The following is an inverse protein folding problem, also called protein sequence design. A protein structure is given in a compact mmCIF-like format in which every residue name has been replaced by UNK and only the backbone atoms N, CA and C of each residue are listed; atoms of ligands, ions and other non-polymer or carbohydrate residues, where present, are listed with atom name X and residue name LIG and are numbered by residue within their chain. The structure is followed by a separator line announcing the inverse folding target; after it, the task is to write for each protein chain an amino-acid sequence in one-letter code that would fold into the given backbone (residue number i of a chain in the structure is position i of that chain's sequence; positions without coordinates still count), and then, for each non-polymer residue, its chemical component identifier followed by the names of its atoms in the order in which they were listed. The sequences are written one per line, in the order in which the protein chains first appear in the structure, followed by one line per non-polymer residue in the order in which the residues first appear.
data_IF_270646854897
#
_entry.id   IF_270646854897
#
_cell.length_a   1.000
_cell.length_b   1.000
_cell.length_c   1.000
_cell.angle_alpha   90.00
_cell.angle_beta   90.00
_cell.angle_gamma   90.00
#
_symmetry.space_group_name_H-M   'P 1'
#
loop_
_entity.id
_entity.type
_entity.pdbx_description
1 polymer ?
#
# COMPACT_ATOMS: atom_id res chain seq x y z
N UNK A 1 28.32 -2.83 -33.89
CA UNK A 1 27.20 -1.83 -33.03
C UNK A 1 28.17 -0.31 -32.17
N UNK A 2 28.62 0.37 -32.98
CA UNK A 2 29.05 1.17 -32.06
C UNK A 2 27.54 1.96 -31.18
N UNK A 3 28.06 1.95 -29.78
CA UNK A 3 27.34 2.64 -28.69
C UNK A 3 27.14 3.99 -28.92
N UNK A 4 26.18 4.40 -29.67
CA UNK A 4 26.06 6.22 -29.73
C UNK A 4 26.37 6.65 -27.95
N UNK A 5 26.77 7.53 -27.98
CA UNK A 5 27.25 8.69 -26.57
C UNK A 5 25.58 9.29 -26.32
N UNK A 6 25.19 8.82 -25.38
CA UNK A 6 24.33 9.20 -24.84
C UNK A 6 24.19 11.36 -24.84
N UNK A 7 23.31 11.71 -26.00
CA UNK A 7 23.73 12.77 -26.32
C UNK A 7 23.01 13.63 -24.82
N UNK A 8 23.41 14.82 -24.11
CA UNK A 8 22.99 16.24 -23.33
C UNK A 8 21.66 16.05 -23.50
N UNK A 9 20.85 15.94 -24.36
CA UNK A 9 19.26 16.31 -24.80
C UNK A 9 18.92 14.82 -24.66
N UNK A 10 19.54 13.78 -25.10
CA UNK A 10 18.46 12.25 -24.63
C UNK A 10 18.82 12.16 -22.99
N UNK A 11 19.92 12.76 -22.16
CA UNK A 11 19.86 12.44 -20.80
C UNK A 11 18.89 13.38 -20.46
N UNK A 12 18.42 14.47 -20.64
CA UNK A 12 17.65 15.45 -20.24
C UNK A 12 16.07 15.24 -20.58
N UNK A 13 15.97 14.63 -21.67
CA UNK A 13 14.59 13.89 -21.99
C UNK A 13 14.00 12.51 -21.10
N UNK A 14 15.31 11.57 -20.75
CA UNK A 14 14.96 10.73 -19.56
C UNK A 14 15.11 11.26 -18.30
N UNK A 15 15.36 11.78 -18.05
CA UNK A 15 15.61 12.95 -16.83
C UNK A 15 14.14 12.73 -16.12
N UNK A 16 13.70 14.37 -17.90
CA UNK A 16 12.24 14.39 -17.38
C UNK A 16 10.91 13.46 -17.19
N UNK A 17 11.29 12.64 -18.22
CA UNK A 17 10.27 11.11 -18.14
C UNK A 17 10.10 10.44 -16.84
N UNK A 18 11.42 10.26 -16.63
CA UNK A 18 11.49 9.26 -15.00
C UNK A 18 10.88 10.08 -14.06
N UNK A 19 11.18 11.86 -13.95
CA UNK A 19 10.11 12.85 -12.81
C UNK A 19 8.88 12.57 -13.34
N UNK A 20 8.59 12.79 -14.54
CA UNK A 20 6.79 12.09 -14.66
C UNK A 20 6.56 10.88 -14.16
N UNK A 21 7.15 10.01 -14.81
CA UNK A 21 6.93 8.21 -13.89
C UNK A 21 6.88 8.42 -12.45
N UNK A 22 7.70 8.98 -11.73
CA UNK A 22 7.82 9.10 -10.09
C UNK A 22 6.40 9.78 -10.08
N UNK A 23 5.93 11.06 -10.09
CA UNK A 23 5.01 11.89 -9.61
C UNK A 23 3.94 11.19 -9.92
N UNK A 24 3.61 10.56 -11.44
CA UNK A 24 2.41 9.44 -11.83
C UNK A 24 2.25 8.35 -10.70
N UNK A 25 3.41 7.52 -9.89
CA UNK A 25 3.49 6.81 -9.51
C UNK A 25 3.05 6.63 -8.20
N UNK A 26 3.14 8.66 -7.41
CA UNK A 26 2.66 8.80 -6.42
C UNK A 26 1.55 9.21 -6.62
N UNK A 27 0.71 9.57 -7.82
CA UNK A 27 -0.26 9.68 -7.56
C UNK A 27 -1.27 8.69 -7.62
N UNK A 28 -1.15 7.38 -8.13
CA UNK A 28 -1.60 6.23 -8.38
C UNK A 28 -1.64 6.03 -7.03
N UNK A 29 -0.41 5.76 -6.02
CA UNK A 29 -0.67 4.77 -5.27
C UNK A 29 -1.22 5.68 -3.61
N UNK A 30 -1.83 7.20 -3.98
CA UNK A 30 -2.63 8.15 -3.55
C UNK A 30 -4.00 7.27 -3.38
N UNK A 31 -4.24 7.33 -5.23
CA UNK A 31 -5.47 7.23 -5.12
C UNK A 31 -6.25 5.30 -4.61
N UNK A 32 -5.15 4.75 -5.18
CA UNK A 32 -4.80 3.40 -4.34
C UNK A 32 -5.40 3.21 -2.97
N UNK A 33 -4.54 3.87 -2.04
CA UNK A 33 -5.14 3.96 -0.92
C UNK A 33 -6.25 4.28 -0.51
N UNK A 34 -7.09 5.82 -1.05
CA UNK A 34 -8.27 6.35 -1.10
C UNK A 34 -9.19 5.04 -1.37
N UNK A 35 -9.21 4.60 -2.49
CA UNK A 35 -9.85 3.54 -2.87
C UNK A 35 -10.25 1.95 -2.23
N UNK A 36 -8.76 1.67 -1.44
CA UNK A 36 -8.92 0.72 -0.35
C UNK A 36 -9.60 1.08 0.76
N UNK A 37 -9.54 2.23 1.36
CA UNK A 37 -9.65 2.56 2.66
C UNK A 37 -11.44 3.24 1.94
N UNK A 38 -11.77 3.51 1.09
CA UNK A 38 -13.54 3.28 0.84
C UNK A 38 -14.26 2.16 0.18
N UNK A 39 -13.35 1.27 -0.17
CA UNK A 39 -13.68 -0.10 -0.13
C UNK A 39 -14.07 -0.88 1.78
N UNK A 40 -13.54 -0.82 2.69
CA UNK A 40 -13.18 -0.89 4.19
C UNK A 40 -14.51 -0.22 4.29
N UNK A 41 -14.68 0.94 4.16
CA UNK A 41 -15.90 2.20 4.88
C UNK A 41 -17.00 1.05 4.27
N UNK A 42 -17.06 0.76 3.30
CA UNK A 42 -18.36 0.10 2.76
C UNK A 42 -19.08 -1.47 2.62
N UNK A 43 -17.86 -1.49 2.61
CA UNK A 43 -17.72 -3.33 4.01
C UNK A 43 -18.27 -3.23 5.18
N UNK A 44 -18.14 -2.23 5.57
CA UNK A 44 -18.63 -2.26 7.48
C UNK A 44 -19.94 -1.68 7.32
N UNK A 45 -20.15 -0.92 6.17
CA UNK A 45 -21.53 -0.26 5.71
C UNK A 45 -22.75 -1.45 5.69
N UNK A 46 -22.31 -2.19 4.47
CA UNK A 46 -23.11 -3.08 4.06
C UNK A 46 -23.20 -4.22 5.10
N UNK A 47 -22.14 -4.43 6.44
CA UNK A 47 -22.31 -6.09 6.76
C UNK A 47 -23.37 -4.90 8.60
N UNK A 48 -23.46 -3.65 8.64
CA UNK A 48 -24.19 -2.99 9.62
C UNK A 48 -25.70 -2.99 9.30
N UNK A 49 -26.00 -3.26 7.93
CA UNK A 49 -27.10 -3.09 6.96
C UNK A 49 -27.99 -4.06 6.80
N UNK A 50 -27.00 -5.43 6.78
CA UNK A 50 -26.98 -6.89 6.43
C UNK A 50 -27.83 -7.59 7.99
N UNK A 51 -28.82 -7.70 7.82
CA UNK A 51 -29.19 -8.38 9.02
C UNK A 51 -29.95 -10.16 8.89
N UNK A 52 -30.22 -10.36 7.95
CA UNK A 52 -31.01 -11.68 7.43
C UNK A 52 -29.80 -12.27 6.45
N UNK A 53 -28.52 -12.03 6.25
CA UNK A 53 -27.50 -12.96 5.28
C UNK A 53 -26.75 -11.94 4.79
N UNK A 54 -25.65 -12.18 4.25
CA UNK A 54 -24.56 -11.32 3.08
C UNK A 54 -23.92 -11.77 2.48
N UNK A 55 -23.18 -11.59 1.53
CA UNK A 55 -22.37 -12.31 0.65
C UNK A 55 -21.18 -13.32 1.07
N UNK A 56 -21.06 -13.23 2.62
CA UNK A 56 -19.92 -13.83 2.92
C UNK A 56 -20.01 -14.83 3.68
N UNK A 57 -21.07 -14.85 4.67
CA UNK A 57 -21.58 -16.27 5.59
C UNK A 57 -22.89 -16.53 4.63
N UNK A 58 -23.69 -16.29 3.35
CA UNK A 58 -25.10 -16.56 2.79
C UNK A 58 -26.22 -15.85 3.12
N UNK A 59 -27.28 -16.12 2.48
CA UNK A 59 -28.53 -15.97 2.84
C UNK A 59 -29.65 -16.98 3.36
N UNK A 60 -28.67 -17.78 4.07
CA UNK A 60 -29.98 -18.97 4.38
C UNK A 60 -31.05 -18.60 5.20
N UNK A 61 -31.10 -17.31 6.12
CA UNK A 61 -31.34 -16.80 7.11
C UNK A 61 -32.53 -15.85 6.50
N UNK A 62 -32.51 -15.36 5.44
CA UNK A 62 -33.50 -14.84 4.18
C UNK A 62 -34.65 -15.60 4.10
N UNK A 63 -34.75 -16.75 3.75
CA UNK A 63 -35.47 -17.82 3.67
C UNK A 63 -35.95 -18.60 5.20
N UNK A 64 -35.94 -18.52 6.21
CA UNK A 64 -36.42 -18.87 7.68
C UNK A 64 -36.41 -17.84 8.41
N UNK A 65 -36.22 -16.32 7.91
CA UNK A 65 -36.84 -15.26 8.60
C UNK A 65 -38.58 -14.81 8.17
N UNK A 66 -38.55 -15.13 6.80
CA UNK A 66 -40.31 -15.07 5.90
C UNK A 66 -40.53 -16.53 6.84
N UNK A 67 -40.33 -17.53 7.79
CA UNK A 67 -40.95 -18.28 8.04
C UNK A 67 -41.21 -17.98 9.53
N UNK A 68 -41.16 -17.07 9.91
CA UNK A 68 -41.69 -16.30 11.60
C UNK A 68 -40.83 -17.54 13.04
N UNK A 69 -39.63 -18.22 12.27
CA UNK A 69 -38.99 -19.03 13.47
C UNK A 69 -37.93 -18.02 13.98
N UNK A 70 -37.96 -17.87 15.31
CA UNK A 70 -37.28 -16.56 15.73
C UNK A 70 -35.55 -16.83 16.67
N UNK A 71 -35.39 -17.55 15.82
CA UNK A 71 -33.62 -18.25 16.74
C UNK A 71 -33.03 -17.29 15.61
N UNK A 72 -32.86 -15.94 15.86
CA UNK A 72 -31.86 -14.79 15.27
C UNK A 72 -31.09 -14.66 16.06
N UNK A 73 -30.17 -15.69 15.80
CA UNK A 73 -28.36 -15.36 16.15
C UNK A 73 -28.04 -14.05 15.26
N UNK A 74 -27.94 -13.01 16.09
CA UNK A 74 -26.89 -11.86 15.30
C UNK A 74 -25.78 -12.44 14.91
N UNK A 75 -25.62 -12.39 12.90
CA UNK A 75 -24.19 -12.79 12.85
C UNK A 75 -23.00 -11.85 13.46
N UNK A 76 -22.24 -12.76 13.86
CA UNK A 76 -20.97 -12.18 13.90
C UNK A 76 -20.33 -11.82 13.13
N UNK A 77 -19.63 -10.62 13.16
CA UNK A 77 -18.38 -9.70 12.51
C UNK A 77 -17.69 -9.84 13.04
N UNK A 78 -16.62 -10.10 12.15
CA UNK A 78 -15.28 -10.41 12.58
C UNK A 78 -14.47 -9.51 11.52
N UNK A 79 -13.27 -8.80 11.54
CA UNK A 79 -12.28 -8.32 10.57
C UNK A 79 -11.63 -9.39 9.74
N UNK A 80 -11.91 -10.40 9.88
CA UNK A 80 -11.58 -11.78 8.97
C UNK A 80 -12.47 -11.91 7.81
N UNK A 81 -13.69 -11.35 7.61
CA UNK A 81 -15.05 -10.79 6.80
C UNK A 81 -14.55 -9.47 6.09
N UNK A 82 -13.77 -9.13 5.82
CA UNK A 82 -13.46 -7.85 5.39
C UNK A 82 -12.77 -8.52 4.20
N UNK A 83 -13.61 -9.47 3.44
CA UNK A 83 -12.68 -10.22 2.25
C UNK A 83 -12.49 -9.10 1.04
N UNK A 84 -13.30 -8.23 0.93
CA UNK A 84 -12.60 -7.38 -0.53
C UNK A 84 -11.48 -6.26 0.09
N UNK A 85 -11.23 -5.98 1.56
CA UNK A 85 -10.56 -5.54 1.92
C UNK A 85 -9.00 -5.97 2.04
N UNK A 86 -9.48 -8.02 2.57
CA UNK A 86 -8.48 -8.86 2.61
C UNK A 86 -7.66 -8.92 1.22
N UNK A 87 -8.15 -8.60 0.11
CA UNK A 87 -7.98 -9.12 -0.95
C UNK A 87 -6.92 -8.14 -1.71
N UNK A 88 -6.30 -7.03 -1.53
CA UNK A 88 -5.37 -6.01 -1.41
C UNK A 88 -4.06 -7.00 -0.59
N UNK A 89 -2.99 -7.28 -0.65
CA UNK A 89 -2.02 -7.50 -0.39
C UNK A 89 -1.27 -5.88 0.43
N UNK A 90 -1.20 -4.78 -0.52
CA UNK A 90 -0.95 -3.08 -0.19
C UNK A 90 -1.76 -2.95 0.98
N UNK A 91 -3.45 -3.34 1.22
CA UNK A 91 -4.26 -3.15 2.43
C UNK A 91 -3.32 -4.15 3.66
N UNK A 92 -3.56 -5.28 3.52
CA UNK A 92 -3.02 -6.37 4.55
C UNK A 92 -1.93 -5.97 4.96
N UNK A 93 -0.41 -5.29 4.06
CA UNK A 93 0.61 -4.79 4.13
C UNK A 93 0.60 -3.60 5.61
N UNK A 94 -0.30 -2.61 4.78
CA UNK A 94 -0.78 -0.99 5.86
C UNK A 94 -1.46 -1.69 7.06
N UNK A 95 -2.17 -2.28 6.84
CA UNK A 95 -2.55 -2.84 8.33
C UNK A 95 -1.71 -3.62 9.29
N UNK A 96 -0.93 -4.60 8.85
CA UNK A 96 0.19 -5.20 9.41
C UNK A 96 1.44 -4.09 9.91
N UNK A 97 1.46 -3.28 9.40
CA UNK A 97 2.08 -1.90 9.75
C UNK A 97 1.91 -1.51 10.94
N UNK A 98 0.40 -1.07 10.55
CA UNK A 98 -0.19 -0.22 11.81
C UNK A 98 -0.40 -0.63 12.92
N UNK A 99 -0.31 -2.40 13.31
CA UNK A 99 -0.52 -3.50 14.09
C UNK A 99 1.05 -3.85 14.74
N UNK A 100 1.73 -3.31 13.86
CA UNK A 100 3.42 -3.20 14.31
C UNK A 100 4.30 -4.55 14.69
N UNK A 101 3.20 -5.18 13.19
CA UNK A 101 3.92 -6.48 13.22
C UNK A 101 4.68 -6.57 11.70
N UNK A 102 4.44 -5.53 11.35
CA UNK A 102 5.37 -5.55 9.74
C UNK A 102 6.98 -5.34 10.25
N UNK A 103 7.70 -6.43 9.53
CA UNK A 103 9.21 -6.01 9.27
C UNK A 103 9.65 -4.56 8.55
N UNK A 104 11.04 -3.80 9.33
CA UNK A 104 11.13 -2.75 8.58
C UNK A 104 11.25 -2.66 7.10
N UNK A 105 10.17 -2.37 6.37
CA UNK A 105 10.33 -2.53 4.29
C UNK A 105 11.33 -1.38 4.46
N UNK A 106 12.55 -1.66 3.81
CA UNK A 106 13.69 -1.67 2.95
C UNK A 106 13.43 -0.33 1.55
N UNK A 107 12.08 -0.84 1.46
CA UNK A 107 11.71 -0.27 0.02
C UNK A 107 10.64 0.78 0.18
N UNK A 108 10.30 1.53 1.22
CA UNK A 108 10.03 2.51 2.11
C UNK A 108 10.83 3.81 1.58
N UNK A 109 12.02 3.38 1.58
CA UNK A 109 13.22 4.89 0.96
C UNK A 109 12.63 5.72 -0.41
N UNK A 110 11.31 6.82 0.47
CA UNK A 110 11.27 7.34 -0.34
C UNK A 110 11.56 8.08 -1.99
N UNK A 111 11.45 8.12 -2.78
CA UNK A 111 11.73 8.63 -4.67
C UNK A 111 10.85 9.86 -4.31
N UNK A 112 10.99 10.58 -3.28
CA UNK A 112 10.68 12.46 -3.39
C UNK A 112 11.57 12.69 -3.87
N UNK A 113 10.99 13.04 -4.91
CA UNK A 113 11.45 13.88 -6.24
C UNK A 113 10.32 15.21 -5.51
N UNK A 114 11.59 16.33 -5.17
CA UNK A 114 10.70 17.43 -5.55
C UNK A 114 10.67 18.43 -6.41
N UNK A 115 9.37 18.85 -6.97
CA UNK A 115 8.58 19.39 -7.90
C UNK A 115 9.23 20.52 -8.57
N UNK A 116 10.16 21.00 -7.16
CA UNK A 116 10.60 22.70 -7.42
C UNK A 116 12.15 22.32 -7.51
N UNK A 117 12.57 21.69 -8.71
CA UNK A 117 14.48 21.88 -8.93
C UNK A 117 14.71 23.29 -9.80
N UNK A 118 14.20 24.26 -9.17
CA UNK A 118 14.75 25.72 -9.41
C UNK A 118 15.74 25.79 -8.55
N UNK A 119 16.80 25.97 -9.09
CA UNK A 119 18.21 26.64 -8.06
C UNK A 119 17.83 27.52 -6.92
N UNK A 120 18.46 26.79 -5.78
CA UNK A 120 18.67 27.83 -5.01
C UNK A 120 19.72 26.96 -3.74
N UNK A 121 20.59 26.86 -3.72
CA UNK A 121 21.41 27.08 -2.83
C UNK A 121 21.43 27.66 -1.10
N UNK A 122 20.79 27.06 -0.75
CA UNK A 122 20.51 27.57 0.76
C UNK A 122 20.60 26.23 2.08
N UNK A 123 21.55 26.07 2.88
CA UNK A 123 22.14 25.15 3.24
C UNK A 123 20.99 24.47 4.48
N UNK A 124 20.45 23.22 4.68
CA UNK A 124 20.64 22.41 6.12
C UNK A 124 20.94 21.40 6.20
N UNK A 125 22.16 20.82 6.81
CA UNK A 125 23.15 19.87 6.99
C UNK A 125 22.28 18.60 7.30
N UNK A 126 21.49 17.85 6.47
CA UNK A 126 21.04 16.47 6.72
C UNK A 126 22.22 15.59 6.07
N UNK A 127 23.24 14.63 6.97
CA UNK A 127 24.61 14.00 6.74
C UNK A 127 23.71 12.71 6.29
N UNK A 128 23.17 12.38 4.57
CA UNK A 128 23.21 11.60 3.92
C UNK A 128 24.07 10.70 3.70
N UNK A 129 25.29 10.46 4.52
CA UNK A 129 26.47 9.53 4.07
C UNK A 129 25.82 7.95 3.79
N UNK A 130 25.87 7.35 2.16
CA UNK A 130 25.74 6.23 2.83
C UNK A 130 26.09 5.25 3.19
N UNK A 131 25.49 4.67 4.26
CA UNK A 131 26.23 3.32 4.92
C UNK A 131 27.08 2.67 4.44
N UNK A 132 28.44 2.64 3.94
CA UNK A 132 29.28 1.65 3.66
C UNK A 132 29.04 0.31 4.48
N UNK A 133 28.61 -0.74 3.80
CA UNK A 133 28.85 -1.73 4.46
C UNK A 133 29.88 -2.80 4.51
N UNK A 134 30.15 -2.65 5.91
CA UNK A 134 30.74 -3.31 6.46
C UNK A 134 30.16 -5.27 6.56
N UNK A 135 30.65 -5.31 5.67
CA UNK A 135 30.91 -7.03 5.67
C UNK A 135 31.46 -7.74 6.70
N UNK A 136 30.59 -8.45 8.06
CA UNK A 136 31.15 -9.02 8.49
C UNK A 136 32.05 -10.05 8.53
N UNK A 137 33.12 -10.47 8.05
CA UNK A 137 33.87 -11.28 7.46
C UNK A 137 34.15 -12.10 8.90
N UNK A 138 33.15 -13.29 8.83
CA UNK A 138 33.39 -14.46 9.75
C UNK A 138 34.02 -15.65 8.91
N UNK A 139 35.59 -15.02 9.29
CA UNK A 139 36.51 -16.09 9.02
C UNK A 139 37.11 -16.98 10.64
N UNK A 140 36.51 -18.06 10.85
CA UNK A 140 37.07 -18.74 12.24
C UNK A 140 38.02 -19.73 11.28
N UNK A 141 39.94 -20.12 11.12
CA UNK A 141 39.91 -21.14 10.82
C UNK A 141 40.80 -21.37 12.33
N UNK A 142 40.86 -22.48 12.47
CA UNK A 142 41.73 -23.77 13.34
C UNK A 142 40.92 -24.01 14.54
#
# INVERSE_FOLDING_TARGET
MSKSEPTLDQYTQLKNQLTQQILKKQDLDARLSALEESIYDKETDYFNESTYGNIVKGFDNFAKSLSGSSSKKKMVYTEDDHIFSMSSATFVKALSKREGSAAPDLDDYEDSVDPNGGNNASGKDSNSGTPVRKRKSRFDEK
#
